data_IF_293885910394
#
_entry.id   IF_293885910394
#
_cell.length_a   1.000
_cell.length_b   1.000
_cell.length_c   1.000
_cell.angle_alpha   90.00
_cell.angle_beta   90.00
_cell.angle_gamma   90.00
#
_symmetry.space_group_name_H-M   'P 1'
#
loop_
_entity.id
_entity.type
_entity.pdbx_description
1 polymer ?
#
# COMPACT_ATOMS: atom_id res chain seq x y z
N UNK A 1 -4.24 3.39 16.36
CA UNK A 1 -5.26 3.60 17.22
C UNK A 1 -5.15 2.49 18.57
N UNK A 2 -5.72 2.01 19.61
CA UNK A 2 -5.49 1.26 20.54
C UNK A 2 -7.03 0.16 20.40
N UNK A 3 -7.95 0.65 19.65
CA UNK A 3 -9.05 -0.35 19.68
C UNK A 3 -9.65 -0.17 17.96
N UNK A 4 -10.61 -1.23 18.07
CA UNK A 4 -11.56 -0.75 16.77
C UNK A 4 -12.74 -0.63 17.12
N UNK A 5 -12.85 0.68 16.24
CA UNK A 5 -14.93 1.17 16.47
C UNK A 5 -15.62 0.14 15.86
N UNK A 6 -16.45 -0.31 16.28
CA UNK A 6 -17.63 -1.22 15.78
C UNK A 6 -18.71 -0.67 14.91
N UNK A 7 -19.05 0.67 15.82
CA UNK A 7 -20.67 2.21 15.47
C UNK A 7 -19.84 2.61 14.17
N UNK A 8 -18.55 2.50 13.51
CA UNK A 8 -18.26 2.89 12.24
C UNK A 8 -19.33 2.59 11.18
N UNK A 9 -18.70 3.15 9.69
CA UNK A 9 -19.16 3.14 8.76
C UNK A 9 -19.08 2.06 7.83
N UNK A 10 -18.20 1.30 8.67
CA UNK A 10 -17.33 -0.44 8.07
C UNK A 10 -17.86 -1.48 8.85
N UNK A 11 -19.21 -1.81 8.48
CA UNK A 11 -19.86 -3.11 8.86
C UNK A 11 -18.81 -4.52 9.41
N UNK A 12 -18.86 -4.91 10.35
CA UNK A 12 -18.29 -5.72 10.56
C UNK A 12 -18.55 -7.17 9.96
N UNK A 13 -20.05 -7.07 9.36
CA UNK A 13 -20.69 -8.35 8.24
C UNK A 13 -18.98 -8.17 6.49
N UNK A 14 -18.64 -6.99 6.71
CA UNK A 14 -18.18 -6.60 5.14
C UNK A 14 -17.02 -6.67 5.64
N UNK A 15 -16.07 -6.11 6.61
CA UNK A 15 -14.71 -5.98 6.53
C UNK A 15 -14.32 -6.25 8.04
N UNK A 16 -13.14 -7.22 7.93
CA UNK A 16 -12.26 -7.29 9.07
C UNK A 16 -11.74 -6.50 9.51
N UNK A 17 -11.75 -6.29 10.36
CA UNK A 17 -11.22 -4.98 11.36
C UNK A 17 -10.29 -5.48 12.27
N UNK A 18 -8.83 -5.30 12.51
CA UNK A 18 -7.76 -5.24 13.61
C UNK A 18 -7.22 -3.89 13.89
N UNK A 19 -6.29 -4.21 14.84
CA UNK A 19 -5.40 -3.43 15.27
C UNK A 19 -4.23 -3.74 15.24
N UNK A 20 -3.68 -2.88 13.98
CA UNK A 20 -1.99 -2.88 13.62
C UNK A 20 -1.12 -2.93 14.78
N UNK A 21 -0.30 -4.08 14.52
CA UNK A 21 0.29 -4.53 15.71
C UNK A 21 1.81 -3.60 15.88
N UNK A 22 2.06 -3.93 16.61
CA UNK A 22 3.54 -2.64 17.30
C UNK A 22 4.49 -3.15 16.52
N UNK A 23 5.52 -2.07 15.90
CA UNK A 23 6.25 -2.26 15.25
C UNK A 23 6.02 -0.92 14.39
N UNK A 24 7.46 -0.33 13.22
CA UNK A 24 7.95 0.54 11.99
C UNK A 24 6.67 0.32 11.31
N UNK A 25 6.80 1.19 10.24
CA UNK A 25 5.77 1.00 9.09
C UNK A 25 5.80 -0.16 8.58
N UNK A 26 7.35 -0.68 8.14
CA UNK A 26 7.59 -1.99 7.34
C UNK A 26 7.04 -3.09 8.36
N UNK A 27 7.45 -3.17 9.31
CA UNK A 27 6.85 -4.34 10.27
C UNK A 27 5.81 -4.17 9.80
N UNK A 28 4.96 -3.11 10.30
CA UNK A 28 2.79 -3.41 10.45
C UNK A 28 2.67 -4.15 8.88
N UNK A 29 3.40 -3.41 8.00
CA UNK A 29 2.77 -3.98 6.55
C UNK A 29 3.29 -5.40 6.12
N UNK A 30 4.53 -5.89 6.63
CA UNK A 30 4.75 -6.91 7.07
C UNK A 30 3.65 -7.88 7.47
N UNK A 31 3.53 -8.02 8.81
CA UNK A 31 2.41 -8.60 9.19
C UNK A 31 1.16 -8.76 8.94
N UNK A 32 0.62 -7.66 8.07
CA UNK A 32 -0.55 -7.55 7.34
C UNK A 32 -0.95 -8.62 5.98
N UNK A 33 0.46 -8.36 5.08
CA UNK A 33 0.24 -9.36 4.24
C UNK A 33 0.57 -10.59 4.74
N UNK A 34 1.71 -11.14 5.91
CA UNK A 34 1.79 -12.47 6.33
C UNK A 34 0.28 -13.01 6.44
N UNK A 35 -0.77 -12.14 7.40
CA UNK A 35 -1.84 -12.80 7.86
C UNK A 35 -2.66 -12.75 6.59
N UNK A 36 -3.10 -12.29 5.65
CA UNK A 36 -4.03 -11.80 4.08
C UNK A 36 -3.68 -12.95 3.33
N UNK A 37 -2.03 -13.05 2.66
CA UNK A 37 -1.55 -14.03 2.16
C UNK A 37 -1.33 -15.82 2.30
N UNK A 38 -2.08 -16.30 3.57
CA UNK A 38 -2.28 -17.03 4.31
C UNK A 38 -3.44 -17.61 3.39
N UNK A 39 -4.38 -16.93 3.20
CA UNK A 39 -5.70 -16.91 2.99
C UNK A 39 -5.63 -16.85 1.48
N UNK A 40 -5.21 -15.54 1.07
CA UNK A 40 -5.33 -15.42 0.05
C UNK A 40 -3.95 -15.00 -1.41
N UNK A 41 -4.61 -15.48 -2.13
CA UNK A 41 -2.96 -16.12 -3.76
C UNK A 41 -2.15 -14.54 -3.80
N UNK A 42 -3.37 -13.38 -3.56
CA UNK A 42 -2.74 -11.69 -4.12
C UNK A 42 -2.99 -11.11 -3.01
N UNK A 43 -2.31 -9.99 -2.73
CA UNK A 43 -3.04 -9.07 -1.52
C UNK A 43 -2.55 -7.46 -1.66
N UNK A 44 -3.14 -6.66 -2.25
CA UNK A 44 -2.61 -5.30 -2.16
C UNK A 44 -3.37 -4.39 -0.49
N UNK A 45 -1.88 -3.66 0.04
CA UNK A 45 -2.49 -2.76 0.77
C UNK A 45 -2.40 -1.37 -0.11
N UNK A 46 -3.45 -0.04 0.60
CA UNK A 46 -3.31 1.00 0.40
C UNK A 46 -2.92 2.21 1.36
N UNK A 47 -2.93 3.30 1.18
CA UNK A 47 -2.92 4.49 2.50
C UNK A 47 -4.36 4.66 1.95
N UNK A 48 -4.78 5.17 2.54
CA UNK A 48 -6.13 6.15 3.46
C UNK A 48 -6.42 7.20 2.63
N UNK A 49 -5.40 8.19 2.69
CA UNK A 49 -4.69 9.57 2.17
C UNK A 49 -5.23 9.89 0.78
N UNK A 50 -4.53 8.84 -0.02
CA UNK A 50 -5.13 9.00 -1.84
C UNK A 50 -6.60 9.02 -1.98
N UNK A 51 -6.87 10.28 -2.39
CA UNK A 51 -8.28 10.78 -2.95
C UNK A 51 -8.27 10.34 -4.29
N UNK A 52 -7.66 10.43 -5.09
CA UNK A 52 -7.38 10.09 -6.26
C UNK A 52 -7.42 8.72 -7.03
N UNK A 53 -7.48 7.87 -5.56
CA UNK A 53 -7.41 6.12 -5.82
C UNK A 53 -8.69 5.48 -6.76
N UNK A 54 -8.55 5.15 -7.64
CA UNK A 54 -9.92 4.69 -8.65
C UNK A 54 -10.27 3.18 -8.12
N UNK A 55 -11.22 2.66 -8.06
CA UNK A 55 -11.43 0.83 -8.51
C UNK A 55 -10.76 0.51 -9.79
N UNK A 56 -10.99 1.25 -10.45
CA UNK A 56 -10.00 0.34 -12.09
C UNK A 56 -8.50 0.46 -11.47
N UNK A 57 -8.20 1.38 -10.72
CA UNK A 57 -6.61 0.90 -9.84
C UNK A 57 -6.39 0.19 -9.40
N UNK A 58 -7.09 -0.15 -8.54
CA UNK A 58 -7.39 -1.28 -7.48
C UNK A 58 -7.30 -2.74 -8.51
N UNK A 59 -8.17 -2.74 -9.33
CA UNK A 59 -8.38 -3.61 -10.73
C UNK A 59 -6.76 -4.07 -11.14
N UNK A 60 -6.72 -2.93 -11.66
CA UNK A 60 -5.13 -3.17 -12.69
C UNK A 60 -4.33 -3.38 -11.46
N UNK A 61 -4.10 -3.25 -10.39
CA UNK A 61 -3.37 -3.81 -9.50
C UNK A 61 -2.92 -5.74 -9.23
N UNK A 62 -4.53 -5.92 -9.21
CA UNK A 62 -4.35 -7.48 -8.78
C UNK A 62 -4.16 -7.86 -10.19
N UNK A 63 -4.60 -7.32 -11.70
CA UNK A 63 -4.20 -8.17 -12.57
C UNK A 63 -2.72 -7.99 -13.04
N UNK A 64 -2.01 -7.02 -12.64
CA UNK A 64 -0.63 -7.54 -13.00
C UNK A 64 -0.36 -8.19 -12.07
N UNK A 65 -0.63 -8.68 -10.78
CA UNK A 65 -0.06 -9.48 -10.02
C UNK A 65 -0.44 -11.27 -10.70
N UNK A 66 -1.16 -11.40 -11.83
CA UNK A 66 -0.76 -12.31 -12.35
C UNK A 66 0.04 -12.90 -13.44
N UNK A 67 1.11 -11.67 -13.77
CA UNK A 67 2.41 -11.90 -14.35
C UNK A 67 2.98 -11.27 -13.71
N UNK A 68 3.22 -10.66 -12.46
CA UNK A 68 4.36 -10.11 -11.86
C UNK A 68 4.47 -10.16 -10.42
N UNK A 69 5.69 -10.04 -9.56
CA UNK A 69 5.29 -11.05 -8.35
C UNK A 69 4.72 -9.65 -7.29
N UNK A 70 5.69 -8.20 -7.67
CA UNK A 70 4.76 -7.23 -7.06
C UNK A 70 4.35 -6.23 -8.25
N UNK A 71 3.33 -5.31 -7.63
CA UNK A 71 2.63 -3.94 -7.83
C UNK A 71 3.15 -2.75 -7.01
N UNK A 72 3.08 -2.01 -7.41
CA UNK A 72 3.47 -0.63 -6.72
C UNK A 72 2.64 0.63 -7.49
N UNK A 73 1.96 1.63 -6.54
CA UNK A 73 1.38 2.35 -6.82
C UNK A 73 2.47 3.81 -6.29
N UNK A 74 3.07 4.26 -7.21
CA UNK A 74 4.03 6.04 -6.90
C UNK A 74 3.14 6.72 -6.20
N UNK A 75 3.73 7.71 -4.95
CA UNK A 75 3.26 8.63 -4.74
C UNK A 75 4.28 9.87 -5.23
N UNK A 76 3.57 11.15 -5.38
CA UNK A 76 4.58 12.22 -5.72
C UNK A 76 5.57 12.35 -4.35
N UNK A 77 5.40 12.25 -3.49
CA UNK A 77 6.20 12.58 -2.12
C UNK A 77 7.37 11.38 -2.51
N UNK A 78 7.87 10.41 -2.95
CA UNK A 78 8.60 9.51 -3.35
C UNK A 78 8.50 7.99 -2.26
N UNK A 79 7.23 7.75 -2.17
CA UNK A 79 6.85 6.77 -1.08
C UNK A 79 5.61 5.89 -2.03
N UNK A 80 4.73 4.95 -1.90
CA UNK A 80 3.54 4.88 -2.46
C UNK A 80 2.21 4.68 -1.84
N UNK A 81 0.90 5.16 -2.23
CA UNK A 81 -0.18 4.85 -2.05
C UNK A 81 -0.29 3.44 -2.26
N UNK A 82 -0.34 2.77 -2.60
CA UNK A 82 -0.46 1.10 -3.11
C UNK A 82 1.08 0.09 -3.37
N UNK A 83 0.64 -1.22 -3.04
CA UNK A 83 1.73 -1.96 -2.59
C UNK A 83 0.68 -3.49 -2.76
N UNK A 84 1.63 -4.55 -3.50
CA UNK A 84 0.71 -5.48 -4.14
C UNK A 84 1.72 -6.33 -3.89
N UNK A 85 1.27 -7.70 -3.86
CA UNK A 85 2.17 -9.22 -4.28
C UNK A 85 2.05 -10.55 -3.70
N UNK A 86 1.91 -11.22 -4.60
CA UNK A 86 1.22 -12.89 -4.43
C UNK A 86 2.16 -13.45 -3.56
N UNK A 87 2.86 -13.18 -3.50
CA UNK A 87 3.88 -13.69 -2.02
C UNK A 87 4.61 -13.46 -1.13
N UNK A 88 4.62 -13.88 0.17
CA UNK A 88 5.53 -12.92 1.07
C UNK A 88 6.95 -12.93 0.51
N UNK A 89 7.23 -11.36 0.96
CA UNK A 89 8.57 -11.76 1.16
C UNK A 89 8.67 -10.37 1.93
N UNK A 90 9.38 -11.08 3.07
CA UNK A 90 9.66 -10.03 4.26
C UNK A 90 11.03 -8.78 3.66
N UNK A 91 11.59 -9.44 3.40
CA UNK A 91 12.77 -9.05 2.47
C UNK A 91 13.03 -7.77 1.92
N UNK A 92 11.24 -7.36 1.61
CA UNK A 92 11.16 -5.66 0.99
C UNK A 92 10.66 -4.75 1.82
N UNK A 93 10.75 -4.86 3.05
CA UNK A 93 10.53 -4.21 4.14
C UNK A 93 11.38 -4.04 4.87
N UNK A 94 12.47 -4.37 5.09
CA UNK A 94 13.90 -4.56 5.60
C UNK A 94 14.71 -3.63 4.95
N UNK A 95 15.26 -2.48 6.26
CA UNK A 95 16.31 -1.22 6.11
C UNK A 95 15.97 -0.68 4.90
N UNK A 96 14.26 0.05 5.29
CA UNK A 96 13.74 1.22 4.05
C UNK A 96 14.01 2.64 5.35
N UNK A 97 14.05 3.58 5.08
CA UNK A 97 14.27 4.61 5.45
C UNK A 97 12.50 5.21 5.00
N UNK A 98 11.60 4.80 6.44
CA UNK A 98 10.45 5.19 6.21
C UNK A 98 10.19 6.36 5.88
N UNK A 99 9.13 6.84 5.69
CA UNK A 99 8.82 8.47 5.86
C UNK A 99 9.55 9.44 5.17
N UNK A 100 10.56 9.05 3.82
CA UNK A 100 11.26 10.03 3.32
C UNK A 100 11.37 9.63 1.91
N UNK A 101 11.41 10.23 0.87
CA UNK A 101 11.43 10.35 -0.46
C UNK A 101 11.72 9.40 -1.34
N UNK A 102 12.83 8.56 -0.26
CA UNK A 102 13.51 7.38 -0.97
C UNK A 102 12.81 6.31 -0.74
N UNK A 103 12.25 5.95 -0.53
CA UNK A 103 10.87 4.69 0.55
C UNK A 103 10.91 3.97 -1.27
N UNK A 104 10.47 4.69 -1.88
CA UNK A 104 10.03 3.96 -3.67
C UNK A 104 10.87 3.61 -4.19
N UNK A 105 12.28 4.13 -4.12
CA UNK A 105 13.15 3.63 -4.92
C UNK A 105 14.31 2.34 -3.85
N UNK A 106 13.84 2.92 -2.58
CA UNK A 106 15.17 1.25 -2.05
C UNK A 106 13.78 0.35 -2.35
N UNK A 107 12.57 0.71 -2.49
CA UNK A 107 11.83 -0.64 -2.47
C UNK A 107 11.94 -1.21 -3.79
N UNK A 108 11.80 -0.66 -4.75
CA UNK A 108 12.09 -1.02 -5.97
C UNK A 108 13.58 -1.79 -6.41
N UNK A 109 14.98 -0.97 -6.11
CA UNK A 109 16.16 -1.66 -5.38
C UNK A 109 16.01 -3.10 -4.92
N UNK A 110 15.34 -3.37 -4.17
CA UNK A 110 15.27 -4.48 -3.61
C UNK A 110 14.75 -5.15 -4.14
N UNK A 111 13.32 -5.08 -4.85
CA UNK A 111 12.43 -6.13 -5.78
C UNK A 111 13.96 -6.20 -6.90
N UNK A 112 14.55 -5.54 -7.76
CA UNK A 112 15.51 -5.86 -8.88
C UNK A 112 16.60 -6.76 -8.27
N UNK A 113 17.11 -6.71 -7.00
CA UNK A 113 18.16 -7.31 -6.68
C UNK A 113 18.28 -8.79 -6.04
N UNK A 114 16.70 -9.33 -5.89
CA UNK A 114 15.85 -10.10 -5.37
C UNK A 114 15.52 -10.90 -6.64
N UNK A 115 15.88 -10.61 -7.78
CA UNK A 115 15.59 -10.83 -9.04
C UNK A 115 14.04 -10.93 -9.49
N UNK A 116 12.96 -10.24 -8.65
CA UNK A 116 11.84 -10.49 -8.62
C UNK A 116 11.19 -9.48 -9.59
N UNK A 117 10.34 -9.50 -10.02
CA UNK A 117 9.13 -8.66 -11.28
C UNK A 117 8.50 -7.66 -10.32
N UNK A 118 8.10 -6.48 -11.10
CA UNK A 118 7.46 -5.68 -10.39
C UNK A 118 6.49 -4.71 -12.04
N UNK A 119 5.54 -4.08 -11.83
CA UNK A 119 4.41 -3.28 -12.03
C UNK A 119 4.35 -2.08 -11.73
N UNK A 120 4.59 -0.91 -12.52
CA UNK A 120 3.99 0.50 -11.57
C UNK A 120 2.82 0.56 -12.05
N UNK A 121 2.27 1.27 -11.68
CA UNK A 121 0.81 1.98 -11.54
C UNK A 121 0.68 3.47 -12.07
N UNK A 122 0.07 3.86 -12.23
CA UNK A 122 -0.04 5.41 -12.25
C UNK A 122 0.70 6.25 -11.02
N UNK A 123 1.50 7.87 -11.19
CA UNK A 123 1.54 8.00 -9.83
C UNK A 123 0.42 8.58 -9.37
N UNK A 124 0.49 9.09 -8.14
CA UNK A 124 -0.76 9.77 -7.91
C UNK A 124 -0.37 10.88 -6.67
N UNK A 125 -1.20 11.81 -6.26
CA UNK A 125 -0.92 12.41 -4.86
C UNK A 125 -1.53 11.96 -3.72
N UNK A 126 -0.56 11.87 -2.38
CA UNK A 126 -1.50 11.77 -1.41
C UNK A 126 -1.29 13.70 -0.78
N UNK A 127 -2.68 13.17 -0.08
CA UNK A 127 -3.29 14.48 0.67
C UNK A 127 -2.80 14.69 1.97
N UNK A 128 -1.22 15.45 2.29
CA UNK A 128 -0.75 15.69 3.15
C UNK A 128 -1.43 17.13 4.01
N UNK A 129 -1.56 18.26 3.13
CA UNK A 129 -2.00 19.56 3.34
C UNK A 129 -2.89 20.03 2.48
N UNK A 130 -3.82 21.22 2.64
CA UNK A 130 -4.78 21.77 2.39
C UNK A 130 -4.60 22.13 0.56
N UNK A 131 -3.55 22.51 0.66
CA UNK A 131 -2.62 22.63 -0.97
C UNK A 131 -2.68 21.63 -1.98
N UNK A 132 -2.48 20.30 -1.16
CA UNK A 132 -3.02 19.37 -2.06
C UNK A 132 -4.67 18.98 -2.32
N UNK A 133 -5.56 19.29 -1.86
CA UNK A 133 -6.40 19.04 -1.68
C UNK A 133 -6.75 20.23 -3.21
N UNK A 134 -6.43 21.68 -2.94
CA UNK A 134 -6.69 22.70 -4.12
C UNK A 134 -6.28 22.73 -5.25
N UNK A 135 -4.66 21.85 -5.16
CA UNK A 135 -4.16 21.47 -6.49
C UNK A 135 -4.80 20.69 -7.52
N UNK A 136 -5.54 19.24 -6.94
CA UNK A 136 -6.47 18.32 -7.50
C UNK A 136 -7.79 18.59 -7.42
N UNK A 137 -8.19 20.06 -7.33
CA UNK A 137 -9.72 20.77 -7.69
C UNK A 137 -10.47 20.06 -7.09
N UNK A 138 -10.65 19.23 -5.61
CA UNK A 138 -11.60 19.02 -5.09
C UNK A 138 -12.61 19.55 -4.70
N UNK A 139 -13.56 20.26 -4.28
CA UNK A 139 -14.77 20.60 -3.77
C UNK A 139 -14.50 20.16 -2.11
N UNK A 140 -14.08 21.51 -1.37
CA UNK A 140 -14.46 21.65 0.17
C UNK A 140 -15.97 21.06 0.90
#
# INVERSE_FOLDING_TARGET
SSFVDEGDQWSVTDFNKSIQLPGDLGTRMNMAFAEVLQQHAKAVIIGSDCASLTPTIVRAAFEALDTHDFVIGPAEDGGYYLMGMNALSPWVFEDIAWSTETVLAQTLQKIVTHQKTYQLLPELSDIDYEEDWEKHGWAL
#
